data_IF_610075044048
#
_entry.id   IF_610075044048
#
_cell.length_a   1.000
_cell.length_b   1.000
_cell.length_c   1.000
_cell.angle_alpha   90.00
_cell.angle_beta   90.00
_cell.angle_gamma   90.00
#
_symmetry.space_group_name_H-M   'P 1'
#
loop_
_entity.id
_entity.type
_entity.pdbx_description
1 polymer ?
#
# COMPACT_ATOMS: atom_id res chain seq x y z
N UNK A 1 -30.51 15.34 -23.39
CA UNK A 1 -29.22 14.78 -24.06
C UNK A 1 -30.12 14.02 -24.54
N UNK A 2 -29.74 13.56 -25.76
CA UNK A 2 -30.43 12.79 -26.99
C UNK A 2 -30.73 10.98 -26.46
N UNK A 3 -31.50 10.37 -26.44
CA UNK A 3 -31.72 9.12 -26.26
C UNK A 3 -30.43 7.66 -27.32
N UNK A 4 -30.11 8.51 -28.17
CA UNK A 4 -29.03 7.97 -28.82
C UNK A 4 -27.33 7.92 -27.86
N UNK A 5 -27.18 8.92 -27.10
CA UNK A 5 -26.41 9.23 -26.22
C UNK A 5 -25.81 8.36 -24.98
N UNK A 6 -27.50 7.98 -24.73
CA UNK A 6 -27.63 7.56 -23.51
C UNK A 6 -26.80 6.05 -23.76
N UNK A 7 -27.65 5.30 -24.53
CA UNK A 7 -27.45 4.20 -25.21
C UNK A 7 -26.17 3.66 -25.39
N UNK A 8 -25.22 4.37 -26.05
CA UNK A 8 -23.63 4.49 -26.34
C UNK A 8 -22.85 4.53 -25.10
N UNK A 9 -23.54 5.65 -24.27
CA UNK A 9 -22.68 5.39 -22.88
C UNK A 9 -22.82 4.40 -21.68
N UNK A 10 -24.19 4.03 -21.73
CA UNK A 10 -24.49 2.44 -21.20
C UNK A 10 -23.51 1.24 -21.35
N UNK A 11 -23.49 1.39 -22.97
CA UNK A 11 -22.81 0.35 -23.38
C UNK A 11 -21.14 0.05 -23.08
N UNK A 12 -20.71 1.71 -23.13
CA UNK A 12 -19.56 2.00 -23.27
C UNK A 12 -18.84 1.63 -21.47
N UNK A 13 -20.10 1.95 -20.61
CA UNK A 13 -20.02 1.48 -19.14
C UNK A 13 -20.04 -0.01 -18.69
N UNK A 14 -20.69 -0.64 -19.61
CA UNK A 14 -20.75 -2.28 -19.62
C UNK A 14 -19.58 -2.59 -19.83
N UNK A 15 -18.90 -2.24 -21.02
CA UNK A 15 -17.27 -2.72 -21.66
C UNK A 15 -16.36 -2.64 -20.57
N UNK A 16 -16.32 -1.22 -20.28
CA UNK A 16 -15.50 -0.97 -19.09
C UNK A 16 -15.79 -2.17 -18.04
N UNK A 17 -16.97 -2.17 -17.27
CA UNK A 17 -17.12 -3.15 -16.23
C UNK A 17 -16.70 -4.29 -16.95
N UNK A 18 -17.26 -5.28 -18.53
CA UNK A 18 -16.41 -6.52 -18.42
C UNK A 18 -14.50 -6.59 -18.58
N UNK A 19 -14.22 -5.37 -18.79
CA UNK A 19 -12.64 -5.54 -18.75
C UNK A 19 -12.33 -5.52 -17.09
N UNK A 20 -12.90 -4.86 -16.17
CA UNK A 20 -12.92 -4.72 -15.03
C UNK A 20 -12.53 -6.19 -14.26
N UNK A 21 -13.82 -6.99 -14.64
CA UNK A 21 -14.19 -8.35 -14.54
C UNK A 21 -13.20 -9.19 -14.88
N UNK A 22 -12.67 -9.32 -16.32
CA UNK A 22 -11.25 -9.92 -16.70
C UNK A 22 -10.04 -10.06 -15.78
N UNK A 23 -9.61 -8.58 -15.72
CA UNK A 23 -8.91 -8.74 -14.68
C UNK A 23 -8.87 -9.25 -13.06
N UNK A 24 -9.86 -8.47 -12.43
CA UNK A 24 -10.51 -9.61 -11.47
C UNK A 24 -10.56 -10.82 -11.10
N UNK A 25 -10.69 -11.65 -12.58
CA UNK A 25 -10.94 -12.88 -12.66
C UNK A 25 -11.94 -13.36 -10.95
N UNK A 26 -13.21 -12.85 -11.60
CA UNK A 26 -13.62 -13.44 -10.33
C UNK A 26 -14.03 -14.64 -10.58
N UNK A 27 -14.08 -15.89 -11.20
CA UNK A 27 -14.55 -17.28 -11.11
C UNK A 27 -12.57 -17.51 -10.19
N UNK A 28 -11.24 -17.37 -10.29
CA UNK A 28 -10.63 -17.49 -9.61
C UNK A 28 -10.80 -16.88 -8.11
N UNK A 29 -11.54 -15.74 -8.02
CA UNK A 29 -11.90 -15.01 -6.24
C UNK A 29 -12.92 -16.39 -5.80
N UNK A 30 -13.83 -16.78 -6.74
CA UNK A 30 -14.79 -17.77 -6.10
C UNK A 30 -14.14 -18.73 -5.62
N UNK A 31 -13.30 -19.36 -6.47
CA UNK A 31 -12.52 -20.74 -6.01
C UNK A 31 -11.56 -20.59 -4.85
N UNK A 32 -11.10 -19.17 -4.52
CA UNK A 32 -10.45 -19.20 -3.65
C UNK A 32 -10.94 -18.59 -2.16
N UNK A 33 -12.43 -18.42 -2.40
CA UNK A 33 -13.18 -17.96 -1.45
C UNK A 33 -13.91 -19.68 -1.17
N UNK A 34 -14.34 -20.62 -1.92
CA UNK A 34 -14.54 -21.66 -1.94
C UNK A 34 -13.57 -22.84 -0.70
N UNK A 35 -12.33 -22.20 -0.84
CA UNK A 35 -11.47 -23.01 -0.61
C UNK A 35 -10.67 -22.41 0.95
N UNK A 36 -10.94 -21.00 1.14
CA UNK A 36 -11.00 -20.72 2.49
C UNK A 36 -11.97 -21.00 3.51
N UNK A 37 -13.50 -21.21 2.85
CA UNK A 37 -14.60 -21.54 3.62
C UNK A 37 -14.45 -23.29 3.88
N UNK A 38 -13.54 -23.97 3.61
CA UNK A 38 -13.48 -25.35 3.53
C UNK A 38 -12.80 -25.31 4.62
N UNK A 39 -11.69 -24.22 4.68
CA UNK A 39 -10.83 -24.23 5.83
C UNK A 39 -10.99 -23.49 7.03
N UNK A 40 -11.74 -22.50 7.07
CA UNK A 40 -12.65 -21.39 7.94
C UNK A 40 -13.71 -22.77 8.93
N UNK A 41 -14.51 -23.89 8.22
CA UNK A 41 -15.16 -24.76 8.74
C UNK A 41 -14.27 -25.88 9.25
N UNK A 42 -12.87 -25.79 9.07
CA UNK A 42 -12.45 -26.98 10.34
C UNK A 42 -12.44 -26.68 11.48
N UNK A 43 -12.24 -28.13 12.19
CA UNK A 43 -12.47 -27.60 13.49
C UNK A 43 -11.39 -27.40 14.13
N UNK A 44 -10.09 -28.07 13.84
CA UNK A 44 -8.73 -27.49 14.36
C UNK A 44 -8.74 -26.26 14.07
N UNK A 45 -9.08 -25.47 13.21
CA UNK A 45 -8.97 -23.99 13.20
C UNK A 45 -8.67 -22.69 14.01
N UNK A 46 -8.95 -23.32 15.33
CA UNK A 46 -9.79 -22.72 16.71
C UNK A 46 -8.47 -22.79 17.39
N UNK A 47 -7.38 -23.86 17.23
CA UNK A 47 -6.91 -24.34 18.28
C UNK A 47 -5.50 -23.19 17.99
N UNK A 48 -5.39 -22.17 16.60
CA UNK A 48 -4.43 -21.29 16.59
C UNK A 48 -5.47 -19.93 16.16
N UNK A 49 -5.52 -19.18 17.33
CA UNK A 49 -6.10 -17.91 17.13
C UNK A 49 -5.89 -17.04 16.66
N UNK A 50 -4.66 -16.81 16.18
CA UNK A 50 -3.76 -15.84 14.77
C UNK A 50 -4.44 -16.55 13.52
N UNK A 51 -4.16 -17.51 13.28
CA UNK A 51 -4.16 -18.44 11.83
C UNK A 51 -5.70 -18.29 11.59
N UNK A 52 -6.39 -18.10 12.55
CA UNK A 52 -7.88 -17.91 12.47
C UNK A 52 -8.51 -16.93 12.07
N UNK A 53 -8.02 -16.02 12.99
CA UNK A 53 -7.94 -14.19 12.16
C UNK A 53 -7.40 -14.07 10.58
N UNK A 54 -6.69 -14.23 10.52
CA UNK A 54 -5.92 -14.61 9.19
C UNK A 54 -6.54 -14.73 7.99
N UNK A 55 -7.18 -16.37 8.09
CA UNK A 55 -8.24 -17.19 7.48
C UNK A 55 -9.38 -16.18 7.50
N UNK A 56 -10.93 -15.84 7.97
CA UNK A 56 -11.36 -15.07 7.97
C UNK A 56 -11.43 -13.93 7.95
N UNK A 57 -10.38 -13.30 8.09
CA UNK A 57 -10.14 -12.12 7.58
C UNK A 57 -10.11 -11.90 6.13
N UNK A 58 -8.96 -12.44 5.63
CA UNK A 58 -9.29 -12.83 3.37
C UNK A 58 -10.15 -13.19 3.55
N UNK A 59 -10.85 -14.33 3.82
CA UNK A 59 -12.21 -14.74 3.56
C UNK A 59 -13.34 -13.47 3.18
N UNK A 60 -13.00 -12.96 4.14
CA UNK A 60 -14.50 -11.62 4.40
C UNK A 60 -14.22 -10.50 3.30
N UNK A 61 -12.67 -10.57 3.01
CA UNK A 61 -12.15 -9.09 2.54
C UNK A 61 -12.66 -9.72 0.74
N UNK A 62 -12.18 -11.17 0.07
CA UNK A 62 -12.48 -11.56 -0.80
C UNK A 62 -13.98 -11.54 -1.13
N UNK A 63 -14.68 -11.84 0.07
CA UNK A 63 -16.36 -11.90 -0.08
C UNK A 63 -16.89 -10.74 -0.35
N UNK A 64 -16.03 -9.34 0.32
CA UNK A 64 -16.44 -8.41 0.06
C UNK A 64 -16.34 -7.56 -1.34
N UNK A 65 -14.91 -8.41 -2.36
CA UNK A 65 -14.70 -7.75 -3.58
C UNK A 65 -15.13 -8.56 -4.25
N UNK A 66 -16.04 -9.24 -4.35
CA UNK A 66 -16.56 -10.35 -5.52
C UNK A 66 -18.06 -9.31 -5.36
N UNK A 67 -18.72 -9.41 -3.81
CA UNK A 67 -19.68 -8.49 -3.57
C UNK A 67 -20.26 -7.59 -4.50
N UNK A 68 -18.73 -6.73 -3.98
CA UNK A 68 -18.62 -5.08 -4.73
C UNK A 68 -18.95 -5.24 -6.48
N UNK A 69 -17.91 -6.23 -6.50
CA UNK A 69 -17.96 -6.30 -8.28
C UNK A 69 -19.84 -6.79 -8.60
N UNK A 70 -20.15 -7.68 -8.01
CA UNK A 70 -21.48 -8.07 -8.84
C UNK A 70 -22.41 -7.19 -8.48
N UNK A 71 -22.56 -6.31 -7.45
CA UNK A 71 -23.09 -5.12 -7.03
C UNK A 71 -23.17 -3.95 -8.01
N UNK A 72 -22.27 -4.00 -8.44
CA UNK A 72 -22.15 -2.58 -9.46
C UNK A 72 -22.63 -3.45 -10.95
N UNK A 73 -22.05 -4.62 -11.25
CA UNK A 73 -22.60 -4.95 -12.36
C UNK A 73 -23.80 -4.83 -12.56
N UNK A 74 -24.75 -5.30 -11.20
CA UNK A 74 -26.30 -5.20 -11.60
C UNK A 74 -26.70 -3.62 -11.78
N UNK A 75 -26.02 -2.54 -11.13
CA UNK A 75 -26.35 -1.85 -10.86
C UNK A 75 -26.40 -0.92 -12.41
N UNK A 76 -25.08 -0.70 -13.00
CA UNK A 76 -25.15 -1.04 -14.71
C UNK A 76 -25.81 -1.61 -15.08
N UNK A 77 -26.68 -2.93 -15.17
CA UNK A 77 -27.72 -3.37 -16.24
C UNK A 77 -29.03 -2.74 -15.80
N UNK A 78 -29.33 -2.58 -14.51
CA UNK A 78 -30.61 -2.07 -14.32
C UNK A 78 -30.79 -0.02 -14.55
N UNK A 79 -29.38 0.27 -15.07
CA UNK A 79 -29.92 1.80 -16.02
C UNK A 79 -30.45 1.47 -16.78
N UNK A 80 -30.19 0.58 -17.85
CA UNK A 80 -31.36 0.87 -18.85
C UNK A 80 -32.75 0.46 -18.80
N UNK A 81 -32.83 0.00 -18.16
CA UNK A 81 -34.68 -0.11 -17.46
C UNK A 81 -34.81 0.99 -16.63
N UNK A 82 -34.17 1.54 -15.58
CA UNK A 82 -34.22 2.75 -15.12
C UNK A 82 -34.44 4.40 -15.96
N UNK A 83 -33.70 4.18 -17.25
CA UNK A 83 -33.76 5.49 -18.11
C UNK A 83 -34.90 4.52 -18.93
N UNK A 84 -35.35 3.69 -18.82
CA UNK A 84 -36.59 3.02 -20.01
C UNK A 84 -37.58 3.71 -19.26
N UNK A 85 -37.80 3.16 -17.81
CA UNK A 85 -39.14 3.72 -17.02
C UNK A 85 -39.00 5.26 -16.81
N UNK A 86 -38.30 6.04 -16.98
CA UNK A 86 -38.17 7.59 -16.73
C UNK A 86 -38.91 8.37 -17.92
N UNK A 87 -38.01 7.66 -18.82
CA UNK A 87 -38.77 8.07 -20.55
C UNK A 87 -40.40 7.66 -20.75
N UNK A 88 -40.76 6.74 -20.21
CA UNK A 88 -42.04 6.47 -20.26
C UNK A 88 -42.98 6.93 -19.38
N UNK A 89 -42.84 7.22 -18.49
CA UNK A 89 -43.52 8.11 -17.43
C UNK A 89 -43.41 9.65 -17.53
N UNK A 90 -42.70 10.02 -18.42
CA UNK A 90 -42.69 11.24 -19.00
C UNK A 90 -42.21 12.50 -17.76
N UNK A 91 -41.44 11.68 -16.47
CA UNK A 91 -41.57 12.46 -15.17
C UNK A 91 -40.42 13.05 -14.94
N UNK A 92 -40.21 14.71 -14.89
CA UNK A 92 -38.55 14.67 -14.43
C UNK A 92 -37.95 14.56 -13.74
N UNK A 93 -38.62 14.05 -12.59
CA UNK A 93 -37.88 13.55 -11.12
C UNK A 93 -37.20 12.43 -10.95
N UNK A 94 -37.67 11.40 -11.47
CA UNK A 94 -37.25 10.28 -12.48
C UNK A 94 -36.49 10.16 -12.98
N UNK A 95 -36.59 11.19 -14.28
CA UNK A 95 -35.21 11.72 -15.27
C UNK A 95 -33.88 11.88 -14.61
N UNK A 96 -34.01 12.09 -13.34
CA UNK A 96 -33.33 13.45 -12.27
C UNK A 96 -32.27 11.96 -11.36
N UNK A 97 -33.10 11.02 -11.37
CA UNK A 97 -33.02 9.71 -10.57
C UNK A 97 -32.34 9.00 -11.40
N UNK A 98 -32.71 8.90 -12.03
CA UNK A 98 -31.51 7.81 -13.45
C UNK A 98 -30.33 8.70 -13.38
N UNK A 99 -30.41 10.26 -13.99
CA UNK A 99 -29.04 10.53 -14.17
C UNK A 99 -27.95 10.90 -12.75
N UNK A 100 -28.63 10.91 -11.69
CA UNK A 100 -27.94 10.83 -10.38
C UNK A 100 -27.65 9.16 -10.23
N UNK A 101 -28.29 8.48 -10.47
CA UNK A 101 -27.50 6.86 -10.63
C UNK A 101 -26.55 6.77 -11.49
N UNK A 102 -26.55 7.28 -12.73
CA UNK A 102 -25.38 7.14 -13.79
C UNK A 102 -24.12 7.84 -13.75
N UNK A 103 -24.25 8.98 -12.71
CA UNK A 103 -23.04 10.02 -12.26
C UNK A 103 -22.61 8.98 -11.02
N UNK A 104 -23.55 8.58 -9.96
CA UNK A 104 -22.68 7.70 -8.98
C UNK A 104 -22.03 6.18 -9.81
N UNK A 105 -22.99 5.42 -10.83
CA UNK A 105 -21.88 4.52 -11.38
C UNK A 105 -20.93 4.38 -11.89
N UNK A 106 -20.86 5.76 -12.91
CA UNK A 106 -19.73 6.41 -13.19
C UNK A 106 -18.11 6.18 -12.12
N UNK A 107 -18.69 7.14 -11.43
CA UNK A 107 -17.70 6.83 -10.13
C UNK A 107 -17.11 6.15 -9.63
N UNK A 108 -18.20 4.86 -9.02
CA UNK A 108 -18.32 3.50 -8.51
C UNK A 108 -16.88 2.81 -9.48
N UNK A 109 -17.52 3.11 -10.92
CA UNK A 109 -16.74 2.01 -11.86
C UNK A 109 -15.25 2.73 -12.16
N UNK A 110 -15.22 3.75 -11.88
CA UNK A 110 -13.49 4.42 -11.92
C UNK A 110 -12.88 4.16 -10.70
N UNK A 111 -13.58 4.16 -10.18
CA UNK A 111 -12.71 3.45 -8.51
C UNK A 111 -12.25 2.41 -8.63
N UNK A 112 -13.35 1.38 -8.88
CA UNK A 112 -12.79 -0.03 -9.08
C UNK A 112 -11.77 -0.66 -10.39
N UNK A 113 -11.93 0.73 -11.58
CA UNK A 113 -10.73 0.33 -12.51
C UNK A 113 -9.69 0.73 -11.92
N UNK A 114 -9.54 1.94 -11.28
CA UNK A 114 -8.11 2.36 -10.82
C UNK A 114 -7.79 1.26 -9.84
N UNK A 115 -8.52 0.54 -9.06
CA UNK A 115 -8.54 -0.36 -7.91
C UNK A 115 -7.39 -1.58 -8.67
N UNK A 116 -7.91 -1.75 -9.99
CA UNK A 116 -7.23 -3.34 -10.92
C UNK A 116 -6.07 -2.96 -11.67
N UNK A 117 -5.65 -1.52 -10.78
CA UNK A 117 -4.19 -0.92 -11.75
C UNK A 117 -3.36 -1.22 -10.46
N UNK A 118 -3.94 -2.24 -9.48
CA UNK A 118 -2.86 -1.83 -8.01
C UNK A 118 -2.40 -3.33 -8.25
N UNK A 119 -1.23 -3.23 -8.78
CA UNK A 119 -0.98 -4.63 -8.83
C UNK A 119 0.50 -5.25 -8.62
N UNK A 120 0.78 -4.25 -7.96
CA UNK A 120 2.12 -4.42 -7.32
C UNK A 120 2.21 -5.72 -5.75
N UNK A 121 3.76 -5.99 -6.06
CA UNK A 121 3.76 -6.78 -5.15
C UNK A 121 3.74 -6.46 -3.56
N UNK A 122 3.50 -4.62 -2.99
CA UNK A 122 2.78 -4.69 -1.91
C UNK A 122 1.77 -3.74 -1.98
N UNK A 123 1.04 -3.41 -3.35
CA UNK A 123 -0.23 -2.39 -3.37
C UNK A 123 -1.10 -2.91 -2.19
N UNK A 124 -1.51 -4.16 -2.46
CA UNK A 124 -2.46 -4.35 -1.09
C UNK A 124 -2.22 -4.19 -0.03
N UNK A 125 -0.89 -3.83 0.64
CA UNK A 125 -0.79 -4.01 2.00
C UNK A 125 -1.11 -2.35 3.16
N UNK A 126 -1.06 -2.27 4.00
CA UNK A 126 -0.93 -0.80 4.71
C UNK A 126 0.06 -0.20 4.27
N UNK A 127 -0.11 1.03 4.70
CA UNK A 127 0.47 2.30 4.37
C UNK A 127 1.35 3.17 5.43
N UNK A 128 2.71 3.44 5.56
CA UNK A 128 3.48 3.97 6.40
C UNK A 128 3.49 5.27 6.16
N UNK A 129 3.23 6.52 6.35
CA UNK A 129 3.60 8.03 5.71
C UNK A 129 4.11 8.71 6.73
N UNK A 130 5.77 8.97 5.64
CA UNK A 130 6.02 10.04 6.82
C UNK A 130 6.22 11.20 6.03
N UNK A 131 6.05 11.98 6.99
CA UNK A 131 6.02 13.98 6.08
C UNK A 131 7.35 14.16 6.75
N UNK A 132 8.31 14.88 6.09
CA UNK A 132 9.49 15.97 6.47
C UNK A 132 9.07 17.23 5.98
N UNK A 133 9.54 17.92 6.88
CA UNK A 133 9.35 19.23 6.31
C UNK A 133 11.46 19.82 5.62
N UNK A 134 11.52 20.00 4.70
CA UNK A 134 12.43 19.93 4.46
C UNK A 134 13.05 21.84 3.79
N UNK A 135 13.10 22.86 2.79
CA UNK A 135 13.44 23.74 2.79
C UNK A 135 12.88 25.08 2.60
N UNK A 136 12.48 25.88 3.58
CA UNK A 136 11.48 26.95 3.57
C UNK A 136 11.43 27.37 5.32
N UNK A 137 12.11 26.80 5.97
CA UNK A 137 12.22 27.42 7.59
C UNK A 137 10.67 27.05 8.22
N UNK A 138 10.06 28.13 9.10
CA UNK A 138 8.75 28.02 9.81
C UNK A 138 7.83 27.44 8.70
N UNK A 139 7.77 28.24 7.20
CA UNK A 139 7.02 28.01 6.49
C UNK A 139 6.96 26.65 5.83
N UNK A 140 8.09 25.82 5.73
CA UNK A 140 8.22 24.19 5.62
C UNK A 140 7.56 23.60 6.69
N UNK A 141 7.93 24.00 7.79
CA UNK A 141 7.21 23.28 8.92
C UNK A 141 5.46 23.28 8.82
N UNK A 142 5.07 24.24 8.97
CA UNK A 142 3.59 24.44 8.57
C UNK A 142 3.12 23.76 7.43
N UNK A 143 4.13 24.33 6.61
CA UNK A 143 3.63 23.14 5.04
C UNK A 143 3.34 21.71 5.38
N UNK A 144 4.34 20.74 5.88
CA UNK A 144 4.51 19.68 6.81
C UNK A 144 2.97 19.37 7.39
N UNK A 145 2.29 20.15 8.14
CA UNK A 145 1.41 20.10 9.52
C UNK A 145 0.27 20.35 8.49
N UNK A 146 0.60 21.10 7.15
CA UNK A 146 -0.62 20.80 6.31
C UNK A 146 -0.86 19.92 5.34
N UNK A 147 -0.04 19.54 5.35
CA UNK A 147 0.09 17.81 4.40
C UNK A 147 -0.11 17.01 5.28
N UNK A 148 0.22 16.96 6.61
CA UNK A 148 -0.64 15.70 7.48
C UNK A 148 -1.86 15.90 7.39
N UNK A 149 -2.57 17.08 7.89
CA UNK A 149 -3.64 17.20 7.90
C UNK A 149 -4.89 16.99 6.70
N UNK A 150 -3.81 17.20 5.29
CA UNK A 150 -4.62 16.23 4.46
C UNK A 150 -4.83 15.34 4.07
N UNK A 151 -3.97 14.43 4.81
CA UNK A 151 -4.13 12.62 4.18
C UNK A 151 -4.90 12.26 5.28
N UNK A 152 -4.93 12.78 6.89
CA UNK A 152 -5.86 12.58 7.75
C UNK A 152 -7.10 12.25 7.22
N UNK A 153 -7.01 13.51 6.97
CA UNK A 153 -8.69 14.42 6.46
C UNK A 153 -8.86 13.11 5.35
N UNK A 154 -8.37 13.25 4.26
CA UNK A 154 -8.61 12.40 3.37
C UNK A 154 -9.34 10.80 3.64
N UNK A 155 -8.28 10.29 4.61
CA UNK A 155 -8.81 8.94 5.14
C UNK A 155 -9.35 9.12 5.77
N UNK A 156 -9.88 10.03 6.50
CA UNK A 156 -11.41 10.06 7.73
C UNK A 156 -12.43 9.80 6.44
N UNK A 157 -12.60 10.93 5.26
CA UNK A 157 -13.57 10.74 4.41
C UNK A 157 -14.33 9.64 3.63
N UNK A 158 -12.58 8.94 3.85
CA UNK A 158 -12.97 7.56 3.23
C UNK A 158 -13.13 6.54 4.41
N UNK A 159 -13.51 7.07 5.63
CA UNK A 159 -13.81 6.05 6.87
C UNK A 159 -12.51 4.81 7.20
N UNK A 160 -11.47 5.72 6.71
CA UNK A 160 -9.88 4.41 6.50
C UNK A 160 -9.59 4.75 7.66
N UNK A 161 -9.04 3.51 8.95
CA UNK A 161 -8.07 3.98 10.19
C UNK A 161 -6.83 4.21 9.80
N UNK A 162 -7.00 5.03 10.84
CA UNK A 162 -5.15 5.87 10.92
C UNK A 162 -4.50 5.66 12.23
N UNK A 163 -3.36 5.59 12.42
CA UNK A 163 -2.49 5.65 13.92
C UNK A 163 -1.77 6.60 13.74
N UNK A 164 -1.34 7.82 14.13
CA UNK A 164 -0.18 9.10 14.12
C UNK A 164 1.02 7.85 15.19
N UNK A 165 1.82 7.56 14.50
CA UNK A 165 3.30 6.88 15.43
C UNK A 165 3.58 7.67 16.27
N UNK A 166 4.33 9.00 15.71
CA UNK A 166 5.44 10.08 15.89
C UNK A 166 5.13 11.38 15.61
N UNK A 167 5.68 12.50 15.89
CA UNK A 167 5.33 13.66 15.58
C UNK A 167 6.49 14.71 16.10
N UNK A 168 7.25 14.98 15.58
CA UNK A 168 8.10 16.43 16.20
C UNK A 168 7.60 17.39 15.52
N UNK A 169 7.53 18.35 16.56
CA UNK A 169 7.11 19.50 16.26
C UNK A 169 8.35 20.34 16.16
N UNK A 170 7.71 21.50 15.13
CA UNK A 170 8.98 22.84 15.19
C UNK A 170 9.15 23.56 16.57
N UNK A 171 9.66 24.54 16.48
CA UNK A 171 10.06 25.70 17.48
C UNK A 171 9.07 26.73 17.82
N UNK A 172 8.62 27.15 16.58
CA UNK A 172 7.97 28.67 16.50
C UNK A 172 6.48 28.34 15.75
N UNK A 173 6.29 27.60 14.85
CA UNK A 173 5.28 26.52 14.01
C UNK A 173 5.05 25.41 13.16
N UNK A 174 4.13 24.54 13.44
CA UNK A 174 4.44 23.77 12.04
C UNK A 174 4.86 22.48 12.81
N UNK A 175 5.15 21.32 11.92
CA UNK A 175 6.19 20.27 12.46
C UNK A 175 7.17 20.04 11.53
N UNK A 176 8.62 19.33 12.07
CA UNK A 176 9.54 18.70 11.57
C UNK A 176 9.36 17.74 10.60
N UNK A 177 8.49 16.70 11.50
CA UNK A 177 8.88 15.48 10.73
C UNK A 177 7.51 15.03 11.37
N UNK A 178 6.24 14.08 10.94
CA UNK A 178 5.53 13.15 11.11
C UNK A 178 5.38 11.63 10.63
N UNK A 179 5.23 10.64 11.55
CA UNK A 179 4.80 9.48 10.97
C UNK A 179 3.52 8.61 11.09
N UNK A 180 2.96 8.23 10.36
CA UNK A 180 1.47 7.70 10.43
C UNK A 180 1.36 6.56 9.43
N UNK A 181 0.22 5.50 10.13
CA UNK A 181 -0.17 4.70 9.50
C UNK A 181 -1.31 5.11 8.84
N UNK A 182 -1.72 4.25 7.46
CA UNK A 182 -3.34 4.06 7.39
C UNK A 182 -3.60 2.16 7.03
N UNK A 183 -4.56 2.07 8.47
CA UNK A 183 -4.07 0.47 7.64
C UNK A 183 -5.65 0.29 7.19
N UNK A 184 -5.84 0.33 6.44
CA UNK A 184 -6.70 -0.71 5.55
C UNK A 184 -5.88 -1.28 4.18
N UNK A 185 -6.27 -2.40 3.37
CA UNK A 185 -5.60 -2.79 2.79
C UNK A 185 -5.79 -2.14 1.42
N UNK A 186 -4.59 -2.12 0.38
CA UNK A 186 -4.22 -1.17 -0.37
C UNK A 186 -4.32 0.03 -0.41
N UNK A 187 -3.96 0.87 1.06
CA UNK A 187 -3.84 1.98 1.27
C UNK A 187 -2.08 2.21 0.58
N UNK A 188 -0.98 1.25 0.99
CA UNK A 188 0.79 1.60 0.09
C UNK A 188 0.12 1.49 -1.24
N UNK A 189 -0.36 1.11 -1.86
CA UNK A 189 -0.47 1.47 -3.58
C UNK A 189 -1.10 2.37 -4.04
N UNK A 190 -2.42 2.81 -3.16
CA UNK A 190 -3.35 4.01 -3.27
C UNK A 190 -2.12 5.33 -2.97
N UNK A 191 -1.56 5.48 -2.08
CA UNK A 191 -0.73 6.55 -1.66
C UNK A 191 0.70 6.65 -1.77
N UNK A 192 1.18 5.33 -2.44
CA UNK A 192 2.49 5.38 -3.12
C UNK A 192 3.33 6.45 -3.83
N UNK A 193 2.07 6.55 -5.01
CA UNK A 193 1.89 7.83 -6.20
C UNK A 193 1.86 9.31 -5.73
N UNK A 194 1.85 9.44 -3.92
CA UNK A 194 2.17 10.96 -3.30
C UNK A 194 3.21 11.02 -2.91
N UNK A 195 4.20 9.59 -2.97
CA UNK A 195 5.51 10.04 -2.42
C UNK A 195 6.74 10.96 -3.64
N UNK A 196 7.11 11.77 -2.60
CA UNK A 196 7.99 12.87 -3.46
C UNK A 196 8.27 14.22 -2.86
N UNK A 197 8.58 15.11 -3.19
CA UNK A 197 8.51 16.51 -3.06
C UNK A 197 7.73 17.55 -3.60
N UNK A 198 6.94 17.87 -2.26
CA UNK A 198 5.49 18.86 -2.68
C UNK A 198 6.25 20.37 -2.57
N UNK A 199 5.84 21.40 -3.15
CA UNK A 199 6.16 22.64 -3.55
C UNK A 199 4.81 23.61 -3.01
N UNK A 200 5.50 24.34 -2.08
CA UNK A 200 4.32 25.00 -1.81
C UNK A 200 4.82 26.95 -2.00
N UNK A 201 4.08 27.72 -2.37
CA UNK A 201 3.77 28.63 -3.03
C UNK A 201 2.45 29.84 -2.66
N UNK A 202 3.60 30.91 -1.48
CA UNK A 202 2.31 31.35 -0.62
C UNK A 202 3.20 33.13 -0.32
N UNK A 203 2.19 33.75 0.04
CA UNK A 203 2.32 35.20 0.78
C UNK A 203 2.80 34.48 2.56
N UNK A 204 3.84 34.86 2.93
CA UNK A 204 3.93 33.48 4.14
C UNK A 204 3.20 34.62 5.45
N UNK A 205 2.51 33.69 6.37
CA UNK A 205 1.73 34.17 7.43
C UNK A 205 3.02 35.23 8.58
N UNK A 206 4.26 34.18 8.37
CA UNK A 206 5.56 34.33 9.11
C UNK A 206 6.61 35.80 8.38
N UNK A 207 6.40 35.96 7.31
CA UNK A 207 6.82 37.10 7.05
C UNK A 207 6.10 38.43 7.18
N UNK A 208 7.14 39.13 8.29
CA UNK A 208 6.52 40.31 8.51
C UNK A 208 6.77 41.68 7.60
N UNK A 209 7.56 41.30 6.18
CA UNK A 209 7.45 41.97 4.92
C UNK A 209 5.97 41.92 3.85
N UNK A 210 5.13 40.51 4.48
CA UNK A 210 4.25 39.97 3.48
C UNK A 210 4.95 39.45 1.83
N UNK A 211 6.05 38.70 1.76
CA UNK A 211 6.67 38.49 0.52
C UNK A 211 5.97 37.10 0.34
N UNK A 212 6.19 37.01 -1.19
CA UNK A 212 6.08 35.21 -1.41
C UNK A 212 7.27 34.43 -1.55
N UNK A 213 6.43 33.35 -0.27
CA UNK A 213 7.81 32.25 -0.07
C UNK A 213 7.77 31.09 -0.91
N UNK A 214 8.54 30.53 -0.79
CA UNK A 214 8.43 29.25 -1.50
C UNK A 214 9.21 27.82 -0.30
N UNK A 215 8.42 27.01 0.50
CA UNK A 215 8.95 26.25 0.93
C UNK A 215 8.45 24.50 0.15
N UNK A 216 9.12 23.66 0.83
CA UNK A 216 9.68 21.99 0.43
C UNK A 216 9.02 21.04 1.19
N UNK A 217 8.30 19.95 1.08
CA UNK A 217 8.04 19.13 2.15
C UNK A 217 7.98 17.95 1.29
N UNK A 218 8.93 17.03 1.74
CA UNK A 218 9.01 15.58 1.33
C UNK A 218 8.15 14.52 1.71
N UNK A 219 7.54 14.38 1.18
CA UNK A 219 6.66 13.06 1.64
C UNK A 219 7.09 11.71 1.26
N UNK A 220 7.17 10.60 2.08
CA UNK A 220 7.49 9.26 1.96
C UNK A 220 6.57 7.92 2.33
N UNK A 221 6.29 7.38 1.74
CA UNK A 221 5.39 6.25 1.90
C UNK A 221 5.98 4.38 1.33
N UNK A 222 5.71 4.06 3.05
CA UNK A 222 6.42 2.82 2.67
C UNK A 222 5.35 1.51 2.92
N UNK A 223 5.31 0.54 2.65
CA UNK A 223 4.27 -0.66 2.96
C UNK A 223 4.77 -1.12 4.08
N UNK A 224 3.91 -1.65 4.96
CA UNK A 224 3.77 -2.50 6.40
C UNK A 224 3.85 -4.12 5.67
N UNK A 225 5.00 -4.29 6.23
CA UNK A 225 5.38 -5.74 5.86
C UNK A 225 5.66 -6.46 7.43
N UNK A 226 4.85 -7.91 6.98
CA UNK A 226 4.80 -8.59 8.59
C UNK A 226 6.46 -8.92 8.66
N UNK A 227 7.04 -8.96 10.12
CA UNK A 227 7.95 -9.42 10.33
C UNK A 227 7.89 -10.77 10.21
N UNK A 228 9.04 -11.47 9.65
CA UNK A 228 8.98 -12.94 9.84
C UNK A 228 9.79 -13.50 10.91
N UNK A 229 9.30 -13.87 12.21
CA UNK A 229 9.97 -14.57 13.18
C UNK A 229 11.29 -16.03 13.40
N UNK A 230 10.35 -16.45 12.39
CA UNK A 230 10.71 -17.82 11.99
C UNK A 230 10.72 -18.10 10.34
N UNK A 231 11.94 -19.23 9.94
CA UNK A 231 11.91 -19.41 8.69
C UNK A 231 11.83 -21.20 8.68
N UNK A 232 10.99 -21.62 7.90
CA UNK A 232 10.96 -23.05 7.82
C UNK A 232 11.85 -23.34 6.59
N UNK A 233 13.00 -24.87 7.69
CA UNK A 233 13.97 -25.13 6.95
C UNK A 233 13.79 -25.89 6.44
N UNK A 234 13.43 -26.76 5.03
CA UNK A 234 13.48 -28.33 4.64
C UNK A 234 14.92 -28.76 4.79
N UNK A 235 14.34 -29.90 5.65
CA UNK A 235 15.40 -31.09 5.56
C UNK A 235 16.20 -31.73 4.74
N UNK A 236 15.75 -31.58 3.00
CA UNK A 236 15.96 -31.87 1.77
C UNK A 236 17.16 -30.74 1.15
N UNK A 237 16.99 -29.25 1.87
CA UNK A 237 17.80 -28.34 1.53
C UNK A 237 18.67 -28.18 2.08
N UNK A 238 18.92 -28.98 3.15
CA UNK A 238 20.27 -29.04 4.08
C UNK A 238 21.47 -30.59 3.89
N UNK A 239 22.89 -29.87 3.49
CA UNK A 239 23.27 -30.92 3.33
C UNK A 239 24.14 -30.97 4.95
N UNK A 240 24.15 -32.16 5.72
CA UNK A 240 25.08 -32.62 7.09
C UNK A 240 26.06 -33.08 6.79
N UNK A 241 27.16 -32.60 7.37
CA UNK A 241 28.58 -33.19 7.17
C UNK A 241 28.87 -33.63 8.54
N UNK A 242 29.25 -34.71 8.61
CA UNK A 242 29.81 -35.05 10.64
C UNK A 242 31.15 -35.41 10.22
N UNK A 243 32.15 -35.28 11.05
CA UNK A 243 33.45 -34.92 11.32
C UNK A 243 34.12 -35.24 12.48
N UNK A 244 35.38 -35.13 12.86
CA UNK A 244 36.29 -35.23 14.48
C UNK A 244 36.31 -33.32 14.92
N UNK A 245 35.95 -33.31 15.60
CA UNK A 245 36.42 -31.63 16.04
C UNK A 245 38.07 -31.46 16.96
N UNK A 246 38.68 -30.87 16.16
CA UNK A 246 39.67 -30.06 16.04
C UNK A 246 39.67 -29.06 17.25
N UNK A 247 40.71 -29.52 18.19
CA UNK A 247 40.96 -28.46 19.40
C UNK A 247 41.81 -28.98 20.22
N UNK A 248 42.71 -27.93 20.75
CA UNK A 248 43.56 -27.97 21.61
C UNK A 248 43.24 -28.34 23.02
N UNK A 249 42.82 -29.85 23.22
CA UNK A 249 42.74 -29.96 24.86
C UNK A 249 42.03 -31.51 25.17
N UNK A 250 42.50 -32.16 25.52
CA UNK A 250 42.46 -33.62 26.69
C UNK A 250 42.05 -34.19 26.11
N UNK A 251 42.16 -36.23 26.31
CA UNK A 251 41.69 -36.94 25.64
C UNK A 251 40.35 -37.32 25.68
N UNK A 252 39.43 -36.60 25.68
CA UNK A 252 38.21 -36.76 24.74
C UNK A 252 37.44 -36.32 23.18
N UNK A 253 38.37 -35.22 22.95
CA UNK A 253 38.40 -34.61 22.20
C UNK A 253 38.31 -35.30 20.85
N UNK A 254 39.37 -36.03 20.74
CA UNK A 254 39.92 -36.94 19.92
C UNK A 254 39.19 -38.25 19.28
N UNK A 255 38.45 -38.77 19.69
CA UNK A 255 37.68 -40.18 19.53
C UNK A 255 36.34 -40.64 18.97
N UNK A 256 35.58 -39.54 19.29
CA UNK A 256 34.35 -39.40 18.56
C UNK A 256 34.00 -38.26 17.11
N UNK A 257 33.81 -38.71 16.36
CA UNK A 257 33.18 -37.55 14.79
C UNK A 257 31.60 -37.37 15.79
N UNK A 258 32.01 -35.90 16.56
CA UNK A 258 30.42 -35.02 17.19
C UNK A 258 30.34 -34.01 16.31
N UNK A 259 31.39 -33.50 16.01
CA UNK A 259 31.02 -32.01 15.05
C UNK A 259 30.41 -32.31 14.33
N UNK A 260 29.56 -31.18 13.89
CA UNK A 260 28.60 -30.82 12.99
C UNK A 260 28.54 -29.77 11.79
N UNK A 261 28.56 -29.98 10.53
CA UNK A 261 28.14 -29.13 9.21
C UNK A 261 27.41 -28.94 8.83
N UNK A 262 26.09 -28.25 9.01
CA UNK A 262 25.17 -27.95 7.94
C UNK A 262 25.42 -26.69 6.55
N UNK A 263 25.59 -27.16 5.74
CA UNK A 263 25.09 -26.55 4.50
C UNK A 263 23.89 -26.28 3.93
N UNK A 264 23.63 -25.04 4.14
CA UNK A 264 21.99 -24.39 3.13
C UNK A 264 22.50 -24.54 2.09
N UNK A 265 21.54 -25.76 1.19
CA UNK A 265 22.07 -25.22 -0.07
C UNK A 265 21.68 -24.21 -1.24
N UNK A 266 20.22 -23.85 -1.26
CA UNK A 266 19.60 -22.67 -1.69
C UNK A 266 20.96 -21.30 -1.28
N UNK A 267 20.97 -21.04 0.06
CA UNK A 267 21.63 -19.78 0.47
C UNK A 267 23.29 -19.60 0.43
N UNK A 268 23.87 -21.41 0.32
CA UNK A 268 25.49 -21.61 0.50
C UNK A 268 25.58 -21.47 2.18
N UNK A 269 24.72 -21.02 2.94
CA UNK A 269 25.27 -20.46 4.08
C UNK A 269 26.01 -21.69 4.93
N UNK A 270 27.00 -21.92 5.65
CA UNK A 270 27.52 -23.21 6.38
C UNK A 270 27.15 -22.97 7.34
N UNK A 271 27.01 -23.57 8.65
CA UNK A 271 27.20 -23.41 10.30
C UNK A 271 27.59 -24.93 10.47
N UNK A 272 28.80 -24.76 11.80
CA UNK A 272 29.40 -25.80 12.02
C UNK A 272 29.36 -25.20 13.51
N UNK A 273 29.14 -26.64 14.38
CA UNK A 273 28.83 -26.82 15.54
C UNK A 273 29.86 -27.76 16.03
N UNK A 274 30.81 -27.45 17.12
CA UNK A 274 31.64 -28.93 17.66
C UNK A 274 31.57 -28.68 19.45
N UNK A 275 30.57 -28.14 20.09
CA UNK A 275 30.94 -27.66 21.56
C UNK A 275 30.34 -28.62 22.10
N UNK A 276 29.44 -29.68 21.86
CA UNK A 276 29.14 -30.34 22.44
C UNK A 276 29.37 -32.04 21.96
N UNK A 277 29.52 -32.72 23.35
CA UNK A 277 29.74 -34.22 23.02
C UNK A 277 28.89 -35.27 22.74
N UNK A 278 27.86 -34.72 22.11
CA UNK A 278 26.17 -35.22 21.32
C UNK A 278 26.52 -35.04 20.25
N UNK A 279 26.76 -35.72 18.69
CA UNK A 279 26.19 -35.37 17.74
C UNK A 279 24.64 -34.74 17.12
N UNK A 280 24.14 -34.93 17.99
CA UNK A 280 22.67 -34.43 17.73
C UNK A 280 22.32 -33.19 18.44
N UNK A 281 22.93 -33.08 19.68
CA UNK A 281 23.30 -31.97 20.21
C UNK A 281 23.77 -30.73 19.00
N UNK A 282 25.41 -31.24 18.41
CA UNK A 282 25.55 -30.27 17.63
C UNK A 282 24.98 -29.86 16.52
N UNK A 283 24.05 -31.09 15.88
CA UNK A 283 22.88 -30.55 15.10
C UNK A 283 21.77 -29.79 15.46
N UNK A 284 21.60 -29.93 16.60
CA UNK A 284 20.50 -29.11 16.83
C UNK A 284 21.04 -27.48 17.34
N UNK A 285 22.18 -27.59 17.59
CA UNK A 285 22.47 -25.86 17.94
C UNK A 285 23.04 -24.83 17.12
N UNK A 286 23.63 -25.84 15.69
CA UNK A 286 23.95 -26.29 14.41
C UNK A 286 22.33 -25.03 13.51
N UNK A 287 21.24 -26.10 13.35
CA UNK A 287 20.25 -25.40 13.42
C UNK A 287 19.56 -24.38 13.87
N UNK A 288 19.81 -23.94 15.19
CA UNK A 288 19.67 -22.79 15.60
C UNK A 288 20.31 -21.77 15.06
N UNK A 289 21.62 -21.83 15.34
CA UNK A 289 21.95 -20.36 14.29
C UNK A 289 22.21 -20.41 12.95
N UNK A 290 21.72 -21.67 11.87
CA UNK A 290 21.56 -21.69 10.67
C UNK A 290 20.15 -20.88 10.57
N UNK A 291 19.23 -21.32 11.35
CA UNK A 291 17.80 -20.44 11.56
C UNK A 291 18.11 -18.83 11.87
N UNK A 292 18.59 -18.13 12.35
CA UNK A 292 19.09 -17.16 12.66
C UNK A 292 20.03 -16.49 11.71
N UNK A 293 20.65 -17.20 11.32
CA UNK A 293 21.25 -16.63 9.77
C UNK A 293 20.53 -16.36 8.82
N UNK A 294 19.63 -17.49 8.54
CA UNK A 294 18.66 -17.14 7.80
C UNK A 294 18.04 -16.22 7.72
N UNK A 295 17.58 -16.21 8.73
CA UNK A 295 16.07 -15.19 9.33
C UNK A 295 17.07 -13.70 9.20
N UNK A 296 18.33 -13.47 10.09
CA UNK A 296 18.48 -11.98 9.73
C UNK A 296 19.63 -11.87 8.53
N UNK A 297 19.46 -12.55 7.45
CA UNK A 297 19.80 -12.72 5.57
C UNK A 297 18.26 -12.22 5.03
N UNK A 298 17.02 -12.78 5.53
CA UNK A 298 15.60 -12.30 5.25
C UNK A 298 15.38 -10.52 5.24
N UNK A 299 15.78 -10.54 6.52
CA UNK A 299 15.49 -9.10 7.55
C UNK A 299 16.67 -7.98 6.49
N UNK A 300 17.93 -8.21 6.22
CA UNK A 300 18.45 -7.56 5.28
C UNK A 300 18.15 -7.52 3.52
N UNK A 301 17.40 -8.29 3.43
CA UNK A 301 16.98 -8.37 2.04
C UNK A 301 15.47 -7.41 1.74
N UNK A 302 15.04 -7.74 3.33
CA UNK A 302 13.94 -6.96 2.72
C UNK A 302 13.76 -5.78 3.59
N UNK A 303 15.05 -5.23 4.35
CA UNK A 303 15.44 -4.07 4.47
C UNK A 303 15.87 -3.61 3.25
N UNK A 304 16.81 -3.90 2.53
CA UNK A 304 16.92 -3.70 0.83
C UNK A 304 15.82 -3.05 0.23
N UNK A 305 14.89 -4.18 0.10
CA UNK A 305 14.04 -3.82 -0.54
C UNK A 305 13.15 -2.42 -0.31
N UNK A 306 12.97 -2.54 1.06
CA UNK A 306 12.27 -0.99 1.20
C UNK A 306 12.97 -0.13 1.32
N UNK A 307 14.58 -0.18 1.34
CA UNK A 307 15.53 1.07 0.88
C UNK A 307 15.19 1.90 -0.15
N UNK A 308 15.17 0.26 -1.55
CA UNK A 308 14.64 0.83 -2.71
C UNK A 308 13.33 1.59 -3.34
N UNK A 309 12.32 1.39 -2.16
CA UNK A 309 10.91 2.06 -2.09
C UNK A 309 11.12 3.13 -2.08
N UNK A 310 11.86 3.58 -1.18
CA UNK A 310 12.34 5.10 -0.03
C UNK A 310 12.98 5.99 -1.83
N UNK A 311 12.61 6.18 -2.81
CA UNK A 311 12.79 6.97 -3.46
C UNK A 311 13.98 7.77 -3.52
N UNK A 312 14.70 8.04 -4.27
CA UNK A 312 15.96 9.10 -4.15
C UNK A 312 15.49 10.44 -3.26
N UNK A 313 15.30 10.55 -1.90
CA UNK A 313 14.74 11.61 -1.47
C UNK A 313 15.83 12.65 -1.80
N UNK A 314 16.30 12.96 -2.53
CA UNK A 314 17.07 14.09 -3.12
C UNK A 314 16.47 15.79 -3.35
N UNK A 315 16.93 16.62 -2.09
CA UNK A 315 16.69 17.77 -2.25
C UNK A 315 16.99 18.56 -3.61
N UNK A 316 16.24 18.15 -4.48
CA UNK A 316 16.29 18.90 -5.80
C UNK A 316 15.62 19.69 -6.17
N UNK A 317 15.56 21.18 -5.92
CA UNK A 317 14.93 22.19 -6.77
C UNK A 317 13.77 21.68 -7.78
N UNK A 318 14.80 20.47 -8.82
CA UNK A 318 13.75 20.05 -9.93
C UNK A 318 13.25 18.73 -10.18
N UNK A 319 13.02 18.47 -8.99
CA UNK A 319 12.16 17.10 -9.33
C UNK A 319 10.90 16.66 -7.77
N UNK A 320 10.26 18.66 -8.46
CA UNK A 320 9.36 18.52 -7.50
C UNK A 320 7.92 17.24 -8.28
N UNK A 321 7.50 16.73 -7.34
CA UNK A 321 6.33 16.07 -7.98
C UNK A 321 4.57 16.67 -8.05
N UNK A 322 4.41 17.94 -6.92
CA UNK A 322 2.89 18.94 -6.67
C UNK A 322 3.51 20.21 -6.44
N UNK A 323 2.67 20.83 -6.98
CA UNK A 323 3.05 22.37 -6.36
C UNK A 323 1.81 22.97 -5.74
N UNK A 324 1.82 23.68 -4.95
CA UNK A 324 0.44 24.27 -4.37
C UNK A 324 0.99 25.30 -4.15
N UNK A 325 -0.14 26.02 -5.14
CA UNK A 325 -0.01 27.90 -5.06
C UNK A 325 -1.07 28.44 -5.03
N UNK A 326 -1.05 29.41 -3.66
CA UNK A 326 -1.78 30.36 -3.45
C UNK A 326 -1.74 31.33 -3.63
N UNK A 327 -0.92 32.38 -4.09
CA UNK A 327 -0.12 33.74 -4.67
C UNK A 327 0.46 33.29 -5.63
N UNK A 328 0.45 34.28 -7.06
CA UNK A 328 -0.52 34.89 -7.05
C UNK A 328 -1.88 34.66 -7.80
N UNK A 329 -1.75 33.13 -7.86
CA UNK A 329 -3.07 32.49 -8.08
C UNK A 329 -3.74 31.33 -7.40
N UNK A 330 -4.19 31.14 -7.60
CA UNK A 330 -4.95 29.72 -6.86
C UNK A 330 -5.11 28.18 -7.33
N UNK A 331 -4.20 27.41 -6.93
CA UNK A 331 -3.96 26.23 -8.03
C UNK A 331 -3.32 25.26 -7.32
N UNK A 332 -3.84 23.85 -7.52
CA UNK A 332 -2.72 22.72 -6.74
C UNK A 332 -2.74 21.76 -8.20
N UNK A 333 -1.01 21.74 -8.69
CA UNK A 333 -1.24 20.50 -9.95
C UNK A 333 0.02 19.67 -9.74
N UNK A 334 -0.32 18.50 -10.23
CA UNK A 334 0.70 17.39 -10.23
C UNK A 334 1.77 17.76 -11.39
N UNK A 335 2.88 17.81 -11.30
CA UNK A 335 3.59 18.28 -12.76
C UNK A 335 4.22 17.04 -12.98
N UNK A 336 4.12 15.75 -12.92
CA UNK A 336 3.61 14.24 -13.57
C UNK A 336 2.97 13.95 -13.98
N UNK A 337 1.49 14.09 -13.72
CA UNK A 337 0.08 14.00 -14.45
C UNK A 337 -0.31 15.16 -15.19
N UNK A 338 0.11 16.39 -14.83
CA UNK A 338 -0.44 17.33 -14.99
C UNK A 338 -2.34 17.47 -15.04
N UNK A 339 -2.51 16.91 -14.05
CA UNK A 339 -3.71 17.24 -13.02
C UNK A 339 -3.58 18.29 -12.53
N UNK A 340 -4.75 19.26 -12.09
CA UNK A 340 -5.09 20.39 -11.55
C UNK A 340 -6.41 20.74 -10.77
N UNK A 341 -6.52 21.48 -9.79
CA UNK A 341 -8.03 21.84 -8.94
C UNK A 341 -7.06 23.27 -8.95
N UNK A 342 -8.24 24.24 -8.98
CA UNK A 342 -8.08 25.12 -9.00
C UNK A 342 -9.11 25.99 -7.47
N UNK A 343 -9.02 25.16 -6.32
CA UNK A 343 -8.84 24.99 -5.12
C UNK A 343 -8.53 24.22 -4.14
N UNK A 344 -6.79 25.06 -3.69
CA UNK A 344 -6.22 24.45 -2.65
C UNK A 344 -6.90 24.22 -1.55
N UNK A 345 -7.57 25.08 -0.76
CA UNK A 345 -8.18 24.91 0.72
C UNK A 345 -9.13 23.23 0.47
N UNK A 346 -9.76 23.00 -0.90
CA UNK A 346 -10.44 21.70 -0.61
C UNK A 346 -9.32 20.28 -0.65
N UNK A 347 -8.29 20.87 -1.63
CA UNK A 347 -7.33 19.99 -1.66
C UNK A 347 -6.30 20.02 -0.07
N UNK A 348 -6.66 20.98 0.60
CA UNK A 348 -5.60 20.47 1.83
C UNK A 348 -6.70 20.24 3.08
N UNK A 349 -8.18 20.05 3.00
CA UNK A 349 -9.28 18.97 3.46
C UNK A 349 -9.35 18.01 2.80
N UNK A 350 -8.56 17.50 1.85
CA UNK A 350 -8.85 16.05 1.42
C UNK A 350 -9.40 15.43 0.34
N UNK A 351 -9.66 16.47 -0.74
CA UNK A 351 -10.20 16.28 -1.66
C UNK A 351 -9.11 15.77 -2.87
N UNK A 352 -8.02 15.13 -2.43
CA UNK A 352 -7.16 14.67 -3.48
C UNK A 352 -6.82 13.53 -4.25
N UNK A 353 -8.43 12.42 -4.44
CA UNK A 353 -8.84 11.50 -4.84
C UNK A 353 -8.33 11.61 -6.59
N UNK A 354 -8.76 12.76 -7.29
CA UNK A 354 -8.58 13.14 -8.73
C UNK A 354 -6.77 12.86 -8.74
N UNK A 355 -6.04 13.28 -7.98
CA UNK A 355 -4.26 13.34 -7.98
C UNK A 355 -3.82 12.10 -7.91
N UNK A 356 -4.60 11.54 -6.96
CA UNK A 356 -4.36 9.89 -6.61
C UNK A 356 -4.52 8.66 -8.21
N UNK A 357 -5.73 9.09 -8.29
CA UNK A 357 -5.99 8.34 -9.45
C UNK A 357 -5.25 8.41 -10.84
N UNK A 358 -5.07 9.68 -10.93
CA UNK A 358 -4.52 10.35 -12.17
C UNK A 358 -2.94 9.64 -11.84
N UNK A 359 -2.12 10.05 -10.73
CA UNK A 359 -0.65 9.27 -10.37
C UNK A 359 -0.51 7.50 -10.43
N UNK A 360 -1.88 6.93 -10.20
CA UNK A 360 -1.97 5.42 -10.24
C UNK A 360 -1.73 5.26 -11.64
N UNK A 361 -2.60 5.59 -12.68
CA UNK A 361 -2.75 6.00 -14.25
C UNK A 361 -1.83 6.39 -15.08
N UNK A 362 -0.67 7.20 -13.95
CA UNK A 362 0.55 7.46 -14.57
C UNK A 362 1.67 6.58 -14.46
N UNK A 363 1.70 6.22 -13.74
CA UNK A 363 2.91 4.82 -12.86
C UNK A 363 2.35 3.63 -13.57
N UNK A 364 1.01 2.97 -14.00
CA UNK A 364 1.02 2.10 -14.85
C UNK A 364 1.12 2.03 -16.21
N UNK A 365 1.33 3.39 -16.88
CA UNK A 365 2.00 3.58 -17.92
C UNK A 365 3.04 3.50 -18.20
N UNK A 366 4.59 3.86 -17.51
CA UNK A 366 5.10 4.02 -17.19
C UNK A 366 6.01 2.39 -17.24
N UNK A 367 4.90 1.48 -16.58
CA UNK A 367 5.36 -0.05 -16.23
C UNK A 367 5.05 -0.86 -17.52
N UNK A 368 4.63 0.04 -18.87
CA UNK A 368 4.14 -0.64 -20.11
C UNK A 368 5.43 -0.48 -20.96
#
# INVERSE_FOLDING_TARGET
VAVVDISEELKSLSSTMGSIEAVLDLDALRADIAALEEQAAAPSLWDDPDAAQKITSKLSHLQAEVRKAEALRGRIDDLEVLFELAEAEGDADAQAEAEAELESVKRALDEMEVRTLLSGEYDAREALVTIRAEAGGVDAADFAEKLQRMYLRWAEQHNYKTEVYETAYAEEAGIKSTTFAVQVPYAYGTLSVEQGTHRLVRISPFDNQGRRQTSFAGVEVLPVVEQTDHIEIDESELRVDVYRSSGPGGQGVNTTDSAVRLTHLPTGIVVSCQNERSQIQNKASAMNVLQAKLLERRRQEEQAKMNALKGDGGNSWGNQMRSYVLHPYQMVKDLRTEFEMGNPEAVFNGEIDGFVEAGIRWRKQREK
#
